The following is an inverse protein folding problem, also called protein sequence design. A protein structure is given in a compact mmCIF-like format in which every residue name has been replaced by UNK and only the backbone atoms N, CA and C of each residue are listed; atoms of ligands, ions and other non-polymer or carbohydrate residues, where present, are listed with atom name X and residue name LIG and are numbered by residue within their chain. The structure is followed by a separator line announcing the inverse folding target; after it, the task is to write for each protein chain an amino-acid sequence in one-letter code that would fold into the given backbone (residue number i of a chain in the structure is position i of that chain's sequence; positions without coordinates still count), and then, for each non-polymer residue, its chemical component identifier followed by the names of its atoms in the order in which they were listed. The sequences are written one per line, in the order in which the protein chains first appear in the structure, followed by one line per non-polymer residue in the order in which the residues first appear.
data_IF_519892076725
#
_entry.id   IF_519892076725
#
_cell.length_a   1.000
_cell.length_b   1.000
_cell.length_c   1.000
_cell.angle_alpha   90.00
_cell.angle_beta   90.00
_cell.angle_gamma   90.00
#
_symmetry.space_group_name_H-M   'P 1'
#
loop_
_entity.id
_entity.type
_entity.pdbx_description
1 polymer ?
#
# COMPACT_ATOMS: atom_id res chain seq x y z
N UNK A 1 1.54 -2.15 41.10
CA UNK A 1 1.59 -2.69 39.76
C UNK A 1 1.86 -1.90 38.70
N UNK A 2 3.22 -2.54 37.86
CA UNK A 2 4.14 -1.93 37.18
C UNK A 2 3.73 -1.80 35.98
N UNK A 3 3.36 -0.82 35.26
CA UNK A 3 2.83 -0.67 34.25
C UNK A 3 3.33 -1.63 33.01
N UNK A 4 2.90 -2.36 31.97
CA UNK A 4 3.12 -3.43 30.87
C UNK A 4 4.35 -2.42 30.26
N UNK A 5 5.50 -2.81 30.31
CA UNK A 5 6.82 -2.17 29.76
C UNK A 5 6.75 -3.58 28.51
N UNK A 6 5.89 -2.63 27.42
CA UNK A 6 6.32 -2.91 26.12
C UNK A 6 7.72 -3.33 25.72
N UNK A 7 8.24 -4.42 26.26
CA UNK A 7 9.69 -5.01 25.65
C UNK A 7 9.36 -5.49 24.22
N UNK A 8 9.20 -4.47 23.33
CA UNK A 8 9.51 -5.05 21.93
C UNK A 8 10.90 -5.83 22.02
N UNK A 9 11.08 -7.17 22.48
CA UNK A 9 12.18 -7.81 21.89
C UNK A 9 11.89 -8.24 20.72
N UNK A 10 11.86 -7.02 19.87
CA UNK A 10 12.23 -7.04 18.41
C UNK A 10 13.59 -7.55 17.74
N UNK A 11 13.52 -8.70 17.50
CA UNK A 11 14.46 -9.18 16.66
C UNK A 11 14.68 -8.04 15.52
N UNK A 12 15.77 -7.47 14.88
CA UNK A 12 15.92 -6.77 14.61
C UNK A 12 15.56 -6.51 12.88
N UNK A 13 15.58 -8.14 12.48
CA UNK A 13 14.95 -8.71 11.66
C UNK A 13 13.70 -8.74 11.13
N UNK A 14 12.99 -8.47 12.58
CA UNK A 14 11.06 -8.71 12.43
C UNK A 14 10.94 -6.86 12.46
N UNK A 15 11.95 -5.91 12.92
CA UNK A 15 11.43 -5.03 12.81
C UNK A 15 11.42 -4.16 11.34
N UNK A 16 12.58 -4.71 10.68
CA UNK A 16 12.90 -4.37 9.34
C UNK A 16 11.78 -4.96 8.22
N UNK A 17 11.69 -6.18 8.63
CA UNK A 17 9.87 -6.43 8.16
C UNK A 17 8.92 -5.92 8.20
N UNK A 18 8.75 -5.53 9.52
CA UNK A 18 7.22 -5.13 9.95
C UNK A 18 7.06 -3.41 9.52
N UNK A 19 8.26 -2.72 9.45
CA UNK A 19 8.52 -1.29 8.73
C UNK A 19 8.29 -1.42 7.51
N UNK A 20 9.09 -2.59 6.58
CA UNK A 20 8.99 -2.11 5.42
C UNK A 20 7.53 -2.85 5.17
N UNK A 21 6.80 -3.60 5.88
CA UNK A 21 5.35 -3.54 5.55
C UNK A 21 4.35 -2.39 5.90
N UNK A 22 4.52 -1.91 6.61
CA UNK A 22 4.14 -0.65 7.03
C UNK A 22 4.00 0.36 5.87
N UNK A 23 5.18 0.91 5.23
CA UNK A 23 5.42 1.60 4.50
C UNK A 23 5.17 0.99 2.55
N UNK A 24 5.35 -0.10 2.42
CA UNK A 24 4.43 -0.57 1.45
C UNK A 24 3.08 -0.63 1.48
N UNK A 25 2.54 -0.83 2.60
CA UNK A 25 0.99 -0.93 2.75
C UNK A 25 0.46 0.50 2.55
N UNK A 26 1.21 1.71 2.65
CA UNK A 26 1.48 3.49 3.14
C UNK A 26 1.15 3.69 1.08
N UNK A 27 2.16 2.95 0.59
CA UNK A 27 2.63 3.40 -0.55
C UNK A 27 1.39 2.70 -1.71
N UNK A 28 0.64 1.46 -0.93
CA UNK A 28 -0.15 0.71 -1.93
C UNK A 28 -1.81 1.92 -1.37
N UNK A 29 -1.43 1.80 -0.26
CA UNK A 29 -2.90 3.15 -0.33
C UNK A 29 -2.80 4.23 -0.82
N UNK A 30 -1.61 4.88 -1.11
CA UNK A 30 -1.76 5.79 -2.07
C UNK A 30 -2.07 5.66 -3.28
N UNK A 31 -1.48 4.64 -3.94
CA UNK A 31 -1.60 4.18 -5.49
C UNK A 31 -2.86 3.85 -5.61
N UNK A 32 -4.29 3.08 -4.68
CA UNK A 32 -5.12 3.32 -4.77
C UNK A 32 -6.08 4.15 -5.12
N UNK A 33 -5.34 4.91 -4.49
CA UNK A 33 -6.11 6.75 -4.40
C UNK A 33 -5.81 7.39 -5.32
N UNK A 34 -4.83 7.41 -6.09
CA UNK A 34 -4.43 7.58 -7.58
C UNK A 34 -5.30 7.18 -8.30
N UNK A 35 -5.53 5.57 -8.24
CA UNK A 35 -6.21 5.45 -9.38
C UNK A 35 -7.63 5.31 -9.10
N UNK A 36 -8.09 5.59 -8.29
CA UNK A 36 -9.74 6.03 -7.94
C UNK A 36 -9.72 7.60 -8.45
N UNK A 37 -9.29 8.48 -8.20
CA UNK A 37 -8.55 9.89 -8.86
C UNK A 37 -8.59 9.84 -9.85
N UNK A 38 -7.91 8.73 -11.15
CA UNK A 38 -7.44 8.82 -11.82
C UNK A 38 -9.13 8.54 -13.00
N UNK A 39 -9.67 7.65 -12.95
CA UNK A 39 -11.45 6.92 -12.94
C UNK A 39 -12.08 8.68 -12.87
N UNK A 40 -12.14 9.47 -11.78
CA UNK A 40 -13.20 10.04 -11.31
C UNK A 40 -12.69 11.20 -12.34
N UNK A 41 -11.97 11.32 -12.64
CA UNK A 41 -11.33 12.77 -13.72
C UNK A 41 -11.25 12.58 -14.92
N UNK A 42 -11.05 11.22 -15.08
CA UNK A 42 -11.81 10.44 -16.74
C UNK A 42 -13.48 10.75 -17.07
N UNK A 43 -14.08 10.30 -16.22
CA UNK A 43 -15.20 10.71 -16.01
C UNK A 43 -15.92 12.08 -16.14
N UNK A 44 -15.29 12.87 -15.61
CA UNK A 44 -15.03 14.67 -15.10
C UNK A 44 -15.05 14.91 -16.96
N UNK A 45 -14.30 14.65 -17.43
CA UNK A 45 -13.59 14.80 -18.56
C UNK A 45 -12.48 15.54 -18.50
N UNK A 46 -11.59 15.76 -17.04
CA UNK A 46 -10.78 16.14 -16.47
C UNK A 46 -9.11 16.32 -16.95
N UNK A 47 -8.70 14.87 -17.85
CA UNK A 47 -7.52 14.47 -18.37
C UNK A 47 -7.89 14.55 -19.71
N UNK A 48 -6.82 14.54 -20.74
CA UNK A 48 -7.09 14.29 -22.02
C UNK A 48 -6.65 12.64 -22.60
N UNK A 49 -6.65 12.01 -23.20
CA UNK A 49 -6.61 10.55 -23.31
C UNK A 49 -5.31 10.34 -23.64
N UNK A 50 -4.00 11.64 -23.45
CA UNK A 50 -2.63 11.06 -23.52
C UNK A 50 -2.51 10.63 -22.19
N UNK A 51 -3.09 11.88 -21.43
CA UNK A 51 -2.54 12.01 -19.83
C UNK A 51 -3.39 11.17 -19.26
N UNK A 52 -4.41 10.00 -19.50
CA UNK A 52 -4.64 8.82 -19.19
C UNK A 52 -4.07 7.81 -19.66
N UNK A 53 -3.44 7.60 -20.59
CA UNK A 53 -2.69 6.56 -21.00
C UNK A 53 -1.41 6.11 -20.12
N UNK A 54 -0.84 7.88 -20.44
CA UNK A 54 0.15 8.09 -19.74
C UNK A 54 0.41 7.81 -18.01
N UNK A 55 -0.45 7.86 -17.43
CA UNK A 55 -1.05 7.63 -15.81
C UNK A 55 -1.07 6.20 -15.61
N UNK A 56 -2.02 4.98 -16.46
CA UNK A 56 -2.00 4.60 -16.36
C UNK A 56 -1.13 3.38 -16.65
N UNK A 57 -0.08 3.40 -17.34
CA UNK A 57 1.18 3.12 -17.67
C UNK A 57 2.14 2.97 -16.62
N UNK A 58 2.08 4.14 -15.91
CA UNK A 58 3.05 4.84 -14.61
C UNK A 58 2.15 3.63 -13.05
N UNK A 59 1.02 3.39 -12.88
CA UNK A 59 0.22 2.82 -12.32
C UNK A 59 0.69 1.55 -12.13
N UNK A 60 0.82 0.98 -13.67
CA UNK A 60 1.14 -0.68 -14.30
C UNK A 60 2.52 -0.73 -13.75
N UNK A 61 3.53 -0.12 -13.67
CA UNK A 61 4.75 -0.18 -13.32
C UNK A 61 5.47 0.19 -12.03
N UNK A 62 4.47 0.83 -11.05
CA UNK A 62 3.98 0.89 -9.65
C UNK A 62 4.00 -0.09 -9.18
N UNK A 63 2.59 -1.61 -9.74
CA UNK A 63 2.37 -2.18 -9.29
C UNK A 63 3.30 -3.28 -9.79
N UNK A 64 4.13 -3.31 -10.73
CA UNK A 64 4.97 -4.22 -10.94
C UNK A 64 5.99 -3.80 -9.46
N UNK A 65 6.80 -2.67 -9.53
CA UNK A 65 7.90 -2.61 -8.50
C UNK A 65 7.34 -2.46 -7.18
N UNK A 66 6.24 -2.54 -6.60
CA UNK A 66 5.65 -3.05 -6.06
C UNK A 66 5.65 -4.88 -5.58
N UNK A 67 5.39 -5.74 -6.52
CA UNK A 67 5.49 -6.96 -6.38
C UNK A 67 7.02 -7.17 -6.07
N UNK A 68 8.10 -6.51 -6.70
CA UNK A 68 9.47 -6.91 -6.49
C UNK A 68 9.65 -6.40 -5.11
N UNK A 69 9.04 -5.58 -4.78
CA UNK A 69 9.47 -4.97 -3.30
C UNK A 69 9.01 -5.93 -2.14
N UNK A 70 7.90 -6.53 -2.22
CA UNK A 70 6.83 -7.58 -1.79
C UNK A 70 7.74 -9.04 -1.53
N UNK A 71 8.39 -9.31 -2.83
CA UNK A 71 8.90 -10.24 -2.89
C UNK A 71 10.38 -10.43 -1.88
N UNK A 72 10.98 -8.91 -2.20
CA UNK A 72 12.02 -8.91 -1.21
C UNK A 72 11.93 -8.73 0.02
N UNK A 73 10.95 -8.50 0.68
CA UNK A 73 10.69 -8.59 1.89
C UNK A 73 10.38 -9.85 2.31
N UNK A 74 9.56 -10.47 1.66
CA UNK A 74 9.24 -12.26 1.67
C UNK A 74 7.58 -12.03 2.17
N UNK A 75 6.62 -10.99 1.55
CA UNK A 75 5.96 -9.96 1.92
C UNK A 75 4.73 -10.68 0.85
N UNK A 76 3.18 -10.82 1.07
CA UNK A 76 2.12 -10.70 -0.18
C UNK A 76 1.43 -9.69 -0.53
N UNK A 77 0.94 -9.47 -1.09
CA UNK A 77 -0.19 -8.38 -1.56
C UNK A 77 -1.12 -8.17 -0.53
N UNK A 78 -1.69 -9.45 0.17
CA UNK A 78 -2.56 -9.80 0.99
C UNK A 78 -1.83 -9.24 2.54
N UNK A 79 -0.77 -9.42 2.62
CA UNK A 79 -0.01 -8.92 3.88
C UNK A 79 0.25 -7.18 3.79
N UNK A 80 -0.30 -6.47 2.78
CA UNK A 80 -0.28 -5.02 3.29
C UNK A 80 -1.31 -4.40 3.04
N UNK A 81 -2.46 -5.19 3.56
CA UNK A 81 -3.62 -4.86 3.96
C UNK A 81 -3.80 -5.43 5.42
N UNK A 82 -3.43 -3.83 6.15
CA UNK A 82 -4.01 -3.73 8.06
C UNK A 82 -5.13 -4.10 8.09
N UNK A 83 -5.46 -4.66 9.35
CA UNK A 83 -6.33 -5.62 10.04
C UNK A 83 -6.25 -3.99 10.80
N UNK A 84 -7.68 -3.02 11.22
CA UNK A 84 -7.45 -2.26 12.02
C UNK A 84 -8.40 -2.21 13.37
N UNK A 85 -8.93 -3.52 13.18
CA UNK A 85 -9.96 -3.78 14.11
C UNK A 85 -11.73 -3.26 13.83
N UNK A 86 -12.36 -2.72 14.94
CA UNK A 86 -13.30 -1.90 14.27
C UNK A 86 -13.53 -1.40 13.62
N UNK A 87 -12.53 -0.76 12.57
CA UNK A 87 -12.20 0.50 11.34
C UNK A 87 -12.50 -0.94 10.23
N UNK A 88 -12.26 -1.74 10.48
CA UNK A 88 -11.68 -2.91 9.16
C UNK A 88 -10.47 -3.07 8.73
N UNK A 89 -10.29 -3.18 7.19
CA UNK A 89 -9.04 -3.06 6.29
C UNK A 89 -8.81 -2.19 6.34
N UNK A 90 -7.22 -2.08 6.35
CA UNK A 90 -7.38 -0.33 5.70
C UNK A 90 -7.11 -0.25 3.79
N UNK A 91 -6.97 -1.16 3.16
CA UNK A 91 -7.11 -1.28 2.16
C UNK A 91 -8.39 -1.71 1.91
N UNK A 92 -8.69 -1.04 0.94
CA UNK A 92 -10.76 -1.42 0.70
C UNK A 92 -10.18 -2.52 -0.27
N UNK A 93 -10.99 -3.76 -0.09
CA UNK A 93 -11.19 -4.42 -1.03
C UNK A 93 -11.95 -4.99 -2.27
N UNK A 94 -10.95 -5.15 -3.40
CA UNK A 94 -11.50 -4.75 -4.68
C UNK A 94 -13.09 -5.80 -5.29
#
# INVERSE_FOLDING_TARGET
MEPPRWRIAADTETIERDLSRLVLTLVELIRQLVERQCVRRMEQGGLSDEQVEVLGVTLMRLEEAMGDLCERFGLTPEDLNLDLGPLGTLLPTS
#
